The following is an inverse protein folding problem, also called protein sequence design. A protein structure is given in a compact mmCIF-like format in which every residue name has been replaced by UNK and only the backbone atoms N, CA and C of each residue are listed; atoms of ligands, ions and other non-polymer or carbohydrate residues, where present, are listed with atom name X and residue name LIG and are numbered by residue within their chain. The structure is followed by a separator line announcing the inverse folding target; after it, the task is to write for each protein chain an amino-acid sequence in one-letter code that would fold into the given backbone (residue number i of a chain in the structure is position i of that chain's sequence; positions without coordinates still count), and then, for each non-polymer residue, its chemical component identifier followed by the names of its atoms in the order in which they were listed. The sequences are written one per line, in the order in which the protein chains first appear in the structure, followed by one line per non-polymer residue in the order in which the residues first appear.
data_IF_250911942936
#
_entry.id   IF_250911942936
#
_cell.length_a   1.000
_cell.length_b   1.000
_cell.length_c   1.000
_cell.angle_alpha   90.00
_cell.angle_beta   90.00
_cell.angle_gamma   90.00
#
_symmetry.space_group_name_H-M   'P 1'
#
loop_
_entity.id
_entity.type
_entity.pdbx_description
1 polymer ?
#
# COMPACT_ATOMS: atom_id res chain seq x y z
N UNK A 1 8.74 24.76 -27.45
CA UNK A 1 8.13 24.24 -25.77
C UNK A 1 8.52 23.38 -25.50
N UNK A 2 9.70 22.55 -24.85
CA UNK A 2 10.06 21.26 -24.51
C UNK A 2 9.19 20.48 -24.10
N UNK A 3 8.26 19.58 -24.36
CA UNK A 3 7.55 18.98 -22.78
C UNK A 3 8.47 17.95 -21.89
N UNK A 4 8.78 18.46 -20.89
CA UNK A 4 9.40 17.58 -20.19
C UNK A 4 8.48 16.58 -20.13
N UNK A 5 9.05 14.91 -20.08
CA UNK A 5 8.53 13.91 -20.03
C UNK A 5 8.92 13.55 -18.45
N UNK A 6 7.59 14.02 -18.02
CA UNK A 6 8.19 13.29 -16.29
C UNK A 6 8.37 11.90 -16.41
N UNK A 7 8.88 11.36 -15.29
CA UNK A 7 8.92 10.05 -15.16
C UNK A 7 7.90 9.67 -14.76
N UNK A 8 7.53 8.26 -14.75
CA UNK A 8 5.98 7.90 -13.60
C UNK A 8 6.06 8.20 -12.08
N UNK A 9 4.95 8.53 -12.08
CA UNK A 9 5.10 9.45 -10.88
C UNK A 9 4.70 8.30 -9.79
N UNK A 10 4.71 8.49 -8.54
CA UNK A 10 4.41 8.10 -7.07
C UNK A 10 3.36 8.32 -6.57
N UNK A 11 2.11 7.53 -6.68
CA UNK A 11 1.07 8.75 -5.98
C UNK A 11 0.85 8.32 -4.94
N UNK A 12 0.29 9.64 -4.02
CA UNK A 12 0.35 9.38 -2.13
C UNK A 12 -0.65 9.74 -1.95
N UNK A 13 -1.42 9.65 -1.25
CA UNK A 13 -2.81 9.52 -0.48
C UNK A 13 -2.89 9.65 0.65
N UNK A 14 -2.92 10.19 1.88
CA UNK A 14 -3.76 10.40 3.13
C UNK A 14 -4.74 10.04 3.90
N UNK A 15 -5.22 9.14 4.10
CA UNK A 15 -6.59 8.30 4.03
C UNK A 15 -7.36 8.83 5.64
N UNK A 16 -6.81 9.98 6.03
CA UNK A 16 -7.55 10.57 7.29
C UNK A 16 -8.47 11.40 6.51
N UNK A 17 -7.40 12.16 5.12
CA UNK A 17 -8.10 13.17 4.08
C UNK A 17 -9.46 12.67 3.31
N UNK A 18 -9.01 11.33 2.59
CA UNK A 18 -10.15 10.59 2.25
C UNK A 18 -11.51 10.07 3.36
N UNK A 19 -10.86 9.61 4.73
CA UNK A 19 -11.89 9.45 5.46
C UNK A 19 -13.20 11.00 5.68
N UNK A 20 -12.71 11.83 5.69
CA UNK A 20 -13.34 13.37 5.71
C UNK A 20 -14.50 12.93 4.47
N UNK A 21 -14.26 12.48 3.13
CA UNK A 21 -14.80 12.64 2.67
C UNK A 21 -16.20 11.57 2.06
N UNK A 22 -16.12 10.64 3.27
CA UNK A 22 -16.92 9.18 3.16
C UNK A 22 -18.11 9.88 3.91
N UNK A 23 -19.71 9.09 3.92
CA UNK A 23 -20.47 9.39 4.82
C UNK A 23 -20.13 8.31 6.18
N UNK A 24 -20.95 8.55 7.17
CA UNK A 24 -20.69 7.93 8.27
C UNK A 24 -21.18 6.20 8.16
N UNK A 25 -21.96 5.79 6.80
CA UNK A 25 -22.74 4.91 6.67
C UNK A 25 -21.08 3.65 6.45
N UNK A 26 -20.39 4.17 5.55
CA UNK A 26 -19.12 3.83 4.78
C UNK A 26 -17.88 3.52 5.88
N UNK A 27 -17.92 4.54 6.50
CA UNK A 27 -16.64 4.49 7.77
C UNK A 27 -17.28 3.54 8.92
N UNK A 28 -18.50 3.05 8.93
CA UNK A 28 -18.83 2.42 10.06
C UNK A 28 -18.54 0.21 9.11
N UNK A 29 -18.65 0.67 8.03
CA UNK A 29 -18.72 -0.68 6.92
C UNK A 29 -17.67 -1.32 7.26
N UNK A 30 -16.29 0.40 6.60
CA UNK A 30 -15.33 -0.17 6.59
C UNK A 30 -14.13 -0.71 7.90
N UNK A 31 -15.22 -0.83 9.16
CA UNK A 31 -15.00 -1.01 10.31
C UNK A 31 -15.16 -2.44 10.35
N UNK A 32 -16.21 -3.17 10.00
CA UNK A 32 -16.06 -4.63 10.37
C UNK A 32 -15.42 -5.15 9.48
N UNK A 33 -15.36 -6.65 10.05
CA UNK A 33 -14.44 -7.67 9.56
C UNK A 33 -14.72 -8.23 8.12
N UNK A 34 -15.41 -7.32 7.42
CA UNK A 34 -15.86 -7.72 5.98
C UNK A 34 -15.36 -7.58 5.14
N UNK A 35 -13.82 -7.18 4.62
CA UNK A 35 -12.81 -7.54 4.01
C UNK A 35 -11.64 -8.66 3.99
N UNK A 36 -11.60 -9.20 3.33
CA UNK A 36 -10.64 -10.29 2.93
C UNK A 36 -9.89 -9.98 1.98
N UNK A 37 -8.88 -9.55 2.87
CA UNK A 37 -7.55 -8.85 1.43
C UNK A 37 -6.53 -10.27 1.17
N UNK A 38 -6.41 -10.49 0.24
CA UNK A 38 -5.65 -11.43 -0.27
C UNK A 38 -4.26 -11.24 -0.57
N UNK A 39 -3.12 -11.50 0.61
CA UNK A 39 -2.15 -11.46 0.39
C UNK A 39 -1.33 -12.37 -0.59
N UNK A 40 -0.51 -11.45 -1.22
CA UNK A 40 0.98 -12.15 -2.00
C UNK A 40 1.13 -13.61 -1.66
N UNK A 41 1.34 -14.57 -2.33
CA UNK A 41 1.57 -16.12 -1.27
C UNK A 41 2.73 -15.84 -0.73
N UNK A 42 3.93 -15.08 -1.13
CA UNK A 42 4.91 -14.39 -0.24
C UNK A 42 4.67 -14.30 1.19
N UNK A 43 3.26 -14.14 1.47
CA UNK A 43 2.67 -13.50 2.51
C UNK A 43 2.15 -13.89 3.83
N UNK A 44 1.63 -15.45 3.43
CA UNK A 44 0.94 -17.01 4.10
C UNK A 44 0.38 -16.38 5.12
N UNK A 45 -0.40 -15.36 4.88
CA UNK A 45 -1.87 -15.18 6.11
C UNK A 45 -2.65 -15.35 5.60
N UNK A 46 -3.59 -16.03 6.80
CA UNK A 46 -4.53 -16.61 6.54
C UNK A 46 -6.08 -15.52 6.25
N UNK A 47 -6.75 -16.65 5.16
CA UNK A 47 -7.72 -15.69 4.56
C UNK A 47 -9.11 -15.26 5.32
N UNK A 48 -8.68 -14.78 6.28
CA UNK A 48 -9.74 -14.56 7.87
C UNK A 48 -10.38 -12.90 6.78
N UNK A 49 -11.54 -12.59 7.27
CA UNK A 49 -11.97 -11.22 6.81
C UNK A 49 -11.49 -10.38 8.04
N UNK A 50 -11.16 -8.86 7.57
CA UNK A 50 -10.49 -8.20 8.45
C UNK A 50 -11.29 -6.68 8.39
N UNK A 51 -10.81 -5.86 9.39
CA UNK A 51 -11.58 -4.67 9.18
C UNK A 51 -10.39 -4.04 8.48
N UNK A 52 -11.04 -3.18 7.26
CA UNK A 52 -10.40 -2.23 6.49
C UNK A 52 -10.01 -0.90 7.05
N UNK A 53 -10.61 -0.37 8.20
CA UNK A 53 -10.09 0.44 8.86
C UNK A 53 -9.92 0.46 10.26
N UNK A 54 -9.14 0.76 11.16
CA UNK A 54 -9.25 0.49 12.57
C UNK A 54 -8.39 1.34 13.25
N UNK A 55 -8.59 1.68 14.72
CA UNK A 55 -8.50 2.89 15.29
C UNK A 55 -9.17 3.81 15.63
N UNK A 56 -8.28 5.55 15.62
CA UNK A 56 -8.99 6.49 15.83
C UNK A 56 -8.97 7.22 14.49
N UNK A 57 -9.91 8.00 14.17
CA UNK A 57 -9.99 8.68 12.79
C UNK A 57 -9.15 9.87 12.35
N UNK A 58 -8.57 10.24 13.79
CA UNK A 58 -6.97 11.06 13.81
C UNK A 58 -5.48 10.62 13.38
N UNK A 59 -5.95 9.28 13.86
CA UNK A 59 -4.90 8.20 13.86
C UNK A 59 -4.97 6.88 13.02
N UNK A 60 -5.73 6.79 11.76
CA UNK A 60 -6.64 5.60 11.34
C UNK A 60 -5.09 4.38 11.30
N UNK A 61 -5.48 3.17 11.16
CA UNK A 61 -4.88 1.84 10.57
C UNK A 61 -5.20 1.31 9.54
N UNK A 62 -4.97 1.68 8.29
CA UNK A 62 -5.87 0.95 7.02
C UNK A 62 -5.09 -0.07 6.17
N UNK A 63 -6.11 -0.95 6.30
CA UNK A 63 -5.50 -1.94 6.00
C UNK A 63 -6.47 -2.24 4.09
N UNK A 64 -6.01 -1.81 3.20
CA UNK A 64 -6.72 -1.59 1.94
C UNK A 64 -5.67 -2.15 0.51
N UNK A 65 -6.23 -2.58 -0.28
CA UNK A 65 -5.32 -2.93 -1.60
C UNK A 65 -6.10 -2.68 -2.76
N UNK A 66 -5.82 -1.71 -3.39
CA UNK A 66 -6.87 -1.60 -4.49
C UNK A 66 -6.22 -2.17 -5.88
N UNK A 67 -5.25 -3.30 -5.87
CA UNK A 67 -5.19 -3.60 -7.30
C UNK A 67 -6.55 -4.61 -7.36
N UNK A 68 -6.62 -5.12 -8.56
CA UNK A 68 -8.19 -6.20 -8.90
C UNK A 68 -7.47 -7.53 -8.13
N UNK A 69 -9.01 -7.75 -7.74
CA UNK A 69 -8.75 -8.97 -7.10
C UNK A 69 -7.80 -9.39 -5.83
N UNK A 70 -7.45 -8.60 -5.12
CA UNK A 70 -6.75 -8.35 -4.06
C UNK A 70 -7.36 -7.82 -2.63
N UNK A 71 -8.74 -7.50 -2.53
CA UNK A 71 -9.40 -7.33 -1.71
C UNK A 71 -11.56 -7.62 -2.20
N UNK A 72 -11.23 -8.79 -1.39
CA UNK A 72 -12.98 -9.37 -1.49
C UNK A 72 -13.68 -8.69 -0.16
N UNK A 73 -14.63 -7.66 -0.81
CA UNK A 73 -15.61 -7.19 0.21
C UNK A 73 -16.67 -8.27 0.05
N UNK A 74 -17.01 -8.79 1.56
CA UNK A 74 -17.92 -9.80 1.66
C UNK A 74 -19.53 -9.68 1.61
N UNK A 75 -19.84 -8.75 1.58
CA UNK A 75 -20.66 -8.22 1.35
C UNK A 75 -21.38 -7.01 0.32
N UNK A 76 -22.67 -6.32 -0.01
CA UNK A 76 -23.32 -5.73 -1.09
C UNK A 76 -22.31 -3.99 -0.15
N UNK A 77 -22.53 -4.04 0.67
CA UNK A 77 -22.69 -2.72 1.66
C UNK A 77 -20.88 -1.87 2.06
N UNK A 78 -19.99 -3.70 2.00
CA UNK A 78 -18.66 -3.51 1.94
C UNK A 78 -18.41 -3.18 0.59
N UNK A 79 -18.98 -3.34 -0.17
CA UNK A 79 -18.41 -3.21 -1.81
C UNK A 79 -18.60 -1.72 -2.20
N UNK A 80 -19.40 -1.58 -1.68
CA UNK A 80 -19.60 -0.30 -2.06
C UNK A 80 -19.24 1.04 -0.87
N UNK A 81 -18.49 0.83 0.49
CA UNK A 81 -17.96 1.56 0.82
C UNK A 81 -16.76 1.26 0.58
N UNK A 82 -15.88 0.32 0.18
CA UNK A 82 -14.53 -0.12 -0.93
C UNK A 82 -14.55 1.02 -1.59
N UNK A 83 -15.80 0.68 -2.70
CA UNK A 83 -15.66 1.51 -4.37
C UNK A 83 -15.43 3.21 -3.47
N UNK A 84 -16.49 3.72 -2.73
CA UNK A 84 -16.42 5.29 -2.34
C UNK A 84 -15.03 5.43 -1.76
N UNK A 85 -14.55 4.52 -0.62
CA UNK A 85 -12.74 5.10 -0.26
C UNK A 85 -12.06 5.06 -1.17
N UNK A 86 -12.37 3.75 -2.19
CA UNK A 86 -11.32 3.95 -3.22
C UNK A 86 -11.14 5.70 -4.35
N UNK A 87 -12.20 6.00 -4.10
CA UNK A 87 -13.01 7.73 -4.86
C UNK A 87 -12.27 8.45 -3.89
N UNK A 88 -12.45 8.62 -2.94
CA UNK A 88 -11.96 9.40 -2.36
C UNK A 88 -10.29 9.35 -1.91
N UNK A 89 -10.00 8.28 -2.02
CA UNK A 89 -8.26 8.33 -1.68
C UNK A 89 -7.79 9.07 -3.61
N UNK A 90 -8.67 8.39 -4.62
CA UNK A 90 -8.31 8.98 -5.74
C UNK A 90 -8.46 10.64 -5.76
N UNK A 91 -9.44 11.25 -5.24
CA UNK A 91 -9.60 12.87 -5.07
C UNK A 91 -8.62 13.01 -4.48
N UNK A 92 -7.74 12.90 -3.29
CA UNK A 92 -7.33 13.10 -2.23
C UNK A 92 -5.47 13.10 -2.99
N UNK A 93 -5.36 11.84 -3.38
CA UNK A 93 -4.12 11.64 -3.84
C UNK A 93 -3.60 12.80 -4.97
N UNK A 94 -2.02 12.74 -4.33
CA UNK A 94 -1.32 13.41 -5.63
C UNK A 94 0.15 12.73 -5.68
N UNK A 95 1.08 13.15 -7.09
CA UNK A 95 1.79 12.61 -7.86
C UNK A 95 3.26 13.18 -7.31
N UNK A 96 4.04 12.36 -6.80
CA UNK A 96 5.56 12.47 -6.58
C UNK A 96 6.76 12.01 -7.59
N UNK A 97 7.03 13.62 -7.98
CA UNK A 97 8.45 12.89 -9.53
C UNK A 97 9.59 12.64 -7.91
N UNK A 98 9.69 10.77 -7.63
CA UNK A 98 10.76 10.84 -7.25
C UNK A 98 12.41 10.61 -8.22
N UNK A 99 13.14 11.82 -8.16
CA UNK A 99 14.67 11.86 -8.36
C UNK A 99 15.47 11.15 -7.98
N UNK A 100 16.69 10.82 -8.79
CA UNK A 100 17.66 10.11 -8.35
C UNK A 100 18.45 10.97 -6.76
N UNK A 101 18.79 9.99 -6.18
CA UNK A 101 19.21 10.98 -4.83
C UNK A 101 18.42 11.41 -3.94
N UNK A 102 16.94 11.08 -4.19
CA UNK A 102 15.77 11.27 -3.17
C UNK A 102 15.13 10.42 -2.72
N UNK A 103 14.90 10.62 -1.26
CA UNK A 103 14.22 9.27 -0.30
C UNK A 103 12.85 9.81 0.22
N UNK A 104 11.94 8.90 -0.12
CA UNK A 104 10.54 9.14 0.30
C UNK A 104 9.94 8.71 0.94
N UNK A 105 9.82 8.76 2.46
CA UNK A 105 9.57 8.27 3.66
C UNK A 105 7.87 8.50 3.67
N UNK A 106 7.37 6.75 4.10
CA UNK A 106 5.89 6.39 3.89
C UNK A 106 5.70 6.24 5.06
N UNK A 107 4.55 6.77 6.01
CA UNK A 107 4.07 5.87 7.36
C UNK A 107 2.51 4.95 6.74
N UNK A 108 3.25 3.42 6.49
CA UNK A 108 1.68 2.63 5.62
C UNK A 108 0.37 2.27 6.81
N UNK A 109 0.70 3.00 7.63
CA UNK A 109 -0.65 2.96 8.80
C UNK A 109 -1.69 3.43 8.42
N UNK A 110 -1.28 4.62 7.79
CA UNK A 110 -2.54 5.49 7.50
C UNK A 110 -1.97 6.53 5.80
N UNK A 111 -1.22 5.93 5.45
CA UNK A 111 -1.21 6.22 3.93
C UNK A 111 -1.20 5.00 2.45
N UNK A 112 -2.02 5.48 1.40
CA UNK A 112 -1.78 4.48 0.51
C UNK A 112 -1.02 4.89 -0.86
N UNK A 113 -0.07 4.37 -1.58
CA UNK A 113 0.71 4.75 -2.49
C UNK A 113 0.38 3.54 -3.48
N UNK A 114 0.56 4.38 -4.89
CA UNK A 114 0.81 3.37 -6.16
C UNK A 114 1.50 4.23 -6.77
N UNK A 115 2.17 3.84 -8.15
CA UNK A 115 2.63 3.81 -8.99
C UNK A 115 2.08 3.76 -10.44
N UNK A 116 2.08 5.07 -11.04
CA UNK A 116 2.15 5.42 -13.05
C UNK A 116 2.40 3.72 -13.46
N UNK A 117 1.69 3.62 -14.64
CA UNK A 117 1.87 2.40 -15.60
C UNK A 117 3.20 3.26 -16.37
N UNK A 118 4.14 2.27 -16.49
CA UNK A 118 5.22 2.55 -16.84
C UNK A 118 5.56 1.60 -18.19
N UNK A 119 6.49 1.68 -18.93
CA UNK A 119 7.11 0.57 -19.67
C UNK A 119 8.71 1.05 -19.02
N UNK A 120 9.09 -0.28 -18.49
CA UNK A 120 10.45 -0.48 -18.07
C UNK A 120 11.69 -0.37 -19.90
N UNK A 121 12.64 0.47 -19.40
CA UNK A 121 13.53 0.38 -20.25
C UNK A 121 15.18 -0.06 -19.68
N UNK A 122 15.83 -0.02 -20.89
CA UNK A 122 17.55 -0.75 -20.22
C UNK A 122 17.86 0.11 -21.16
N UNK A 123 19.23 0.36 -20.63
CA UNK A 123 20.20 0.99 -21.17
C UNK A 123 21.35 0.12 -21.77
N UNK A 124 22.04 0.70 -22.86
CA UNK A 124 23.18 0.05 -23.59
C UNK A 124 23.73 -1.15 -23.08
N UNK A 125 24.35 -1.72 -21.71
CA UNK A 125 24.56 -2.25 -20.93
C UNK A 125 23.45 -3.03 -20.37
N UNK A 126 22.19 -3.53 -20.48
CA UNK A 126 20.95 -3.87 -19.79
C UNK A 126 21.00 -3.68 -18.14
N UNK A 127 21.22 -2.48 -17.97
CA UNK A 127 21.20 -1.92 -17.07
C UNK A 127 19.54 -1.18 -16.94
N UNK A 128 18.04 -1.49 -16.00
CA UNK A 128 17.63 -1.03 -15.82
C UNK A 128 17.44 1.08 -15.92
N UNK A 129 16.66 1.45 -16.78
CA UNK A 129 17.36 2.98 -16.84
C UNK A 129 16.43 3.96 -15.51
N UNK A 130 15.79 3.24 -15.13
CA UNK A 130 14.86 3.67 -13.57
C UNK A 130 14.78 2.50 -12.34
N UNK A 131 15.45 2.65 -11.17
CA UNK A 131 15.83 1.82 -10.23
C UNK A 131 15.46 2.61 -9.20
N UNK A 132 14.22 1.67 -8.07
CA UNK A 132 14.11 2.18 -6.83
C UNK A 132 13.99 1.09 -6.20
N UNK A 133 15.00 1.59 -4.83
CA UNK A 133 15.19 0.57 -4.29
C UNK A 133 13.87 1.09 -2.82
N UNK A 134 13.39 -0.20 -2.03
CA UNK A 134 12.61 0.10 -1.16
C UNK A 134 13.02 -1.05 0.37
N UNK A 135 12.74 -0.20 1.27
CA UNK A 135 13.10 -0.57 2.31
C UNK A 135 12.12 -0.13 3.51
N UNK A 136 11.45 -1.34 3.90
CA UNK A 136 10.28 -1.48 5.33
C UNK A 136 11.22 -1.00 6.35
N UNK A 137 10.89 0.15 6.83
CA UNK A 137 11.04 0.05 8.81
C UNK A 137 9.95 -0.19 9.71
N UNK A 138 10.10 -0.90 10.49
CA UNK A 138 8.70 -1.03 11.23
C UNK A 138 9.60 -0.29 12.89
N UNK A 139 9.17 0.10 13.94
CA UNK A 139 9.56 1.18 15.75
C UNK A 139 9.69 -0.55 16.08
N UNK A 140 8.96 -1.79 16.43
CA UNK A 140 9.30 -2.70 16.97
C UNK A 140 9.69 -4.57 15.87
N UNK A 141 10.03 -5.64 16.58
CA UNK A 141 9.99 -6.77 15.81
C UNK A 141 9.11 -7.65 16.13
N UNK A 142 7.94 -7.64 17.36
CA UNK A 142 7.31 -8.59 17.84
C UNK A 142 6.40 -9.31 16.61
N UNK A 143 5.83 -8.17 15.02
CA UNK A 143 5.20 -8.32 13.95
C UNK A 143 6.03 -9.46 13.15
N UNK A 144 7.40 -9.01 13.53
CA UNK A 144 8.75 -10.49 12.69
C UNK A 144 8.94 -11.45 12.82
N UNK A 145 8.21 -11.90 13.66
CA UNK A 145 8.69 -13.41 14.49
C UNK A 145 9.62 -14.24 13.38
N UNK A 146 9.26 -14.19 12.16
CA UNK A 146 9.44 -15.08 10.85
C UNK A 146 10.77 -14.79 10.16
N UNK A 147 11.06 -13.84 10.89
CA UNK A 147 12.45 -13.31 9.72
C UNK A 147 13.63 -13.30 10.70
N UNK A 148 14.68 -13.69 9.79
CA UNK A 148 16.00 -13.60 10.68
C UNK A 148 17.00 -12.46 10.29
N UNK A 149 17.77 -12.30 10.92
CA UNK A 149 18.86 -11.39 11.61
C UNK A 149 20.01 -11.43 10.22
N UNK A 150 20.54 -10.37 9.43
CA UNK A 150 21.48 -10.85 8.47
C UNK A 150 22.43 -10.18 9.06
N UNK A 151 21.86 -8.88 9.31
CA UNK A 151 23.02 -7.84 10.07
C UNK A 151 22.48 -7.13 11.38
N UNK A 152 23.45 -6.07 11.90
CA UNK A 152 22.23 -5.50 12.95
C UNK A 152 21.37 -4.72 12.12
N UNK A 153 20.28 -4.87 13.14
CA UNK A 153 19.27 -3.94 12.54
C UNK A 153 18.60 -4.47 11.03
N UNK A 154 19.01 -5.35 10.33
CA UNK A 154 18.26 -5.40 9.14
C UNK A 154 17.89 -7.30 9.11
N UNK A 155 16.83 -7.35 9.23
CA UNK A 155 16.09 -8.30 9.04
C UNK A 155 15.91 -8.95 7.73
N UNK A 156 16.01 -10.50 7.21
CA UNK A 156 15.15 -10.92 6.38
C UNK A 156 14.34 -12.15 6.48
N UNK A 157 13.43 -11.99 5.30
CA UNK A 157 12.46 -13.10 5.27
C UNK A 157 13.18 -14.63 5.27
N UNK A 158 13.02 -15.32 5.93
CA UNK A 158 13.11 -17.05 5.85
C UNK A 158 12.45 -17.29 4.52
N UNK A 159 13.24 -17.75 3.27
CA UNK A 159 12.12 -18.15 2.06
C UNK A 159 11.91 -19.15 2.64
N UNK A 160 10.49 -19.66 2.83
CA UNK A 160 9.65 -20.80 3.35
C UNK A 160 10.68 -22.10 1.85
N UNK A 161 11.30 -23.09 2.60
CA UNK A 161 12.20 -23.77 2.10
C UNK A 161 10.84 -24.40 1.51
N UNK A 162 9.96 -24.55 0.00
CA UNK A 162 9.19 -25.14 -0.48
C UNK A 162 9.49 -26.98 -0.17
N UNK A 163 8.59 -27.94 0.80
CA UNK A 163 8.44 -29.07 0.91
C UNK A 163 7.29 -29.58 -0.36
#
# INVERSE_FOLDING_TARGET
MIKRKFGPLTHWADARNALKLLGNQDIECLRRPEFRIKVPYRWHRGNIPIASLRGNLSLPEVSAVFYPDMVEPQTTSAIKAMENFYKAIRKVSFGIDIKPGRLLYIDNHFTLHSRDKFNGSFDKYQNPTRRIQRVFVSPNLWNHLGLTQVKSRVLQRVEAVAC
#
